data_IF_712543700058
#
_entry.id   IF_712543700058
#
_cell.length_a   1.000
_cell.length_b   1.000
_cell.length_c   1.000
_cell.angle_alpha   90.00
_cell.angle_beta   90.00
_cell.angle_gamma   90.00
#
_symmetry.space_group_name_H-M   'P 1'
#
loop_
_entity.id
_entity.type
_entity.pdbx_description
1 polymer ?
#
# COMPACT_ATOMS: atom_id res chain seq x y z
N UNK A 1 -13.39 31.75 -35.04
CA UNK A 1 -13.24 30.57 -34.17
C UNK A 1 -11.89 30.15 -32.56
N UNK A 2 -11.76 31.01 -32.14
CA UNK A 2 -10.61 31.55 -31.60
C UNK A 2 -10.86 30.04 -29.92
N UNK A 3 -10.07 29.28 -30.10
CA UNK A 3 -9.87 27.88 -29.42
C UNK A 3 -8.60 27.96 -28.01
N UNK A 4 -9.31 28.59 -27.34
CA UNK A 4 -8.26 28.47 -25.98
C UNK A 4 -7.70 27.32 -25.83
N UNK A 5 -6.42 27.18 -25.87
CA UNK A 5 -5.88 25.80 -25.35
C UNK A 5 -5.43 26.15 -23.81
N UNK A 6 -6.60 25.01 -22.95
CA UNK A 6 -6.09 25.26 -21.42
C UNK A 6 -5.08 24.12 -21.43
N UNK A 7 -4.00 24.18 -20.47
CA UNK A 7 -2.87 23.38 -20.28
C UNK A 7 -2.67 23.37 -18.32
N UNK A 8 -3.07 22.52 -18.08
CA UNK A 8 -2.52 22.34 -16.65
C UNK A 8 -1.19 21.72 -16.42
N UNK A 9 0.25 22.87 -15.48
CA UNK A 9 1.48 22.97 -15.18
C UNK A 9 1.44 22.66 -13.66
N UNK A 10 2.61 22.25 -12.98
CA UNK A 10 3.23 22.26 -11.92
C UNK A 10 4.44 22.94 -11.80
N UNK A 11 4.80 23.47 -10.84
CA UNK A 11 6.56 23.81 -10.44
C UNK A 11 7.33 22.84 -9.93
N UNK A 12 7.26 21.91 -10.33
CA UNK A 12 8.19 20.93 -9.32
C UNK A 12 8.60 20.90 -8.60
N UNK A 13 9.82 20.94 -8.19
CA UNK A 13 10.60 20.76 -7.15
C UNK A 13 10.62 22.47 -6.51
N UNK A 14 10.17 23.72 -6.78
CA UNK A 14 10.08 25.01 -6.51
C UNK A 14 9.21 24.46 -4.83
N UNK A 15 7.61 23.64 -4.53
CA UNK A 15 7.30 24.07 -3.52
C UNK A 15 7.88 23.25 -2.41
N UNK A 16 8.98 22.53 -2.43
CA UNK A 16 9.86 22.07 -1.40
C UNK A 16 11.36 23.07 -0.84
N UNK A 17 11.51 24.33 -1.97
CA UNK A 17 11.99 25.00 -1.37
C UNK A 17 11.44 25.99 -0.91
N UNK A 18 10.26 26.33 -1.00
CA UNK A 18 9.65 27.21 0.22
C UNK A 18 10.43 27.45 1.53
N UNK A 19 10.01 28.68 2.15
CA UNK A 19 10.37 28.72 3.47
C UNK A 19 8.52 28.25 4.18
N UNK A 20 9.15 28.07 5.47
CA UNK A 20 8.12 27.48 6.13
C UNK A 20 8.27 28.11 7.53
N UNK A 21 6.78 27.85 8.18
CA UNK A 21 6.91 28.82 9.48
C UNK A 21 6.92 30.12 9.55
N UNK A 22 7.24 30.67 8.82
CA UNK A 22 6.99 32.69 9.21
C UNK A 22 5.83 33.01 9.81
N UNK A 23 6.02 34.14 10.63
CA UNK A 23 5.39 34.90 11.56
C UNK A 23 4.35 34.83 11.32
N UNK A 24 4.02 35.34 9.83
CA UNK A 24 2.78 35.49 9.18
C UNK A 24 1.45 34.94 8.55
N UNK A 25 2.19 33.22 8.00
CA UNK A 25 1.80 32.40 7.17
C UNK A 25 2.79 31.94 6.57
N UNK A 26 2.70 31.15 5.81
CA UNK A 26 3.96 30.49 4.82
C UNK A 26 3.11 30.79 3.13
N UNK A 27 1.23 30.67 3.48
CA UNK A 27 0.96 30.75 1.87
C UNK A 27 -0.08 32.40 2.36
N UNK A 28 -0.44 32.62 0.86
CA UNK A 28 -1.77 33.62 0.98
C UNK A 28 -2.78 33.24 -0.19
N UNK A 29 -3.99 33.07 0.07
CA UNK A 29 -4.84 32.84 -0.19
C UNK A 29 -5.56 34.27 -1.82
N UNK A 30 -5.27 34.37 -2.39
CA UNK A 30 -5.50 35.41 -3.82
C UNK A 30 -7.61 35.40 -3.44
N UNK A 31 -7.53 36.76 -3.44
CA UNK A 31 -9.37 37.25 -3.07
C UNK A 31 -9.73 37.76 -1.58
N UNK A 32 -10.84 37.92 -1.38
CA UNK A 32 -11.06 38.52 0.20
C UNK A 32 -11.17 37.52 1.14
N UNK A 33 -9.60 36.47 1.88
CA UNK A 33 -9.82 35.98 3.08
C UNK A 33 -10.28 36.27 4.18
N UNK A 34 -10.83 35.58 5.28
CA UNK A 34 -11.03 35.89 6.81
C UNK A 34 -10.17 35.26 7.61
N UNK A 35 -9.08 34.19 6.96
CA UNK A 35 -8.08 33.62 7.35
C UNK A 35 -7.19 34.45 7.26
N UNK A 36 -6.41 34.72 8.99
CA UNK A 36 -5.42 35.87 9.26
C UNK A 36 -4.38 34.92 9.48
N UNK A 37 -3.77 33.77 8.67
CA UNK A 37 -2.73 33.39 8.52
C UNK A 37 -2.66 31.77 7.76
N UNK A 38 -1.90 31.63 7.09
CA UNK A 38 -2.36 29.89 6.11
C UNK A 38 -0.64 29.24 6.71
N UNK A 39 -0.65 28.17 7.40
CA UNK A 39 0.63 27.84 7.64
C UNK A 39 0.90 26.14 6.93
N UNK A 40 1.75 26.20 6.73
CA UNK A 40 2.48 24.46 6.13
C UNK A 40 2.61 23.90 7.47
N UNK A 41 1.87 22.53 7.54
CA UNK A 41 2.04 21.74 8.91
C UNK A 41 3.86 21.05 8.90
N UNK A 42 3.66 20.76 7.57
CA UNK A 42 4.77 20.02 7.04
C UNK A 42 5.85 20.51 6.00
N UNK A 43 6.82 20.79 5.36
CA UNK A 43 7.77 21.15 3.98
C UNK A 43 6.92 20.08 3.21
N UNK A 44 6.47 21.05 2.07
CA UNK A 44 6.30 20.03 0.66
C UNK A 44 7.17 18.85 0.03
N UNK A 45 6.61 17.95 -0.19
CA UNK A 45 7.64 16.68 -0.09
C UNK A 45 8.73 17.15 -1.75
N UNK A 46 9.42 16.66 -2.27
CA UNK A 46 10.57 16.80 -3.45
C UNK A 46 9.62 16.04 -4.15
N UNK A 47 9.72 16.34 -5.80
CA UNK A 47 8.68 15.73 -7.11
C UNK A 47 9.27 14.76 -7.18
N UNK A 48 8.23 13.34 -7.14
CA UNK A 48 8.73 12.26 -7.24
C UNK A 48 8.28 12.01 -8.66
N UNK A 49 9.59 11.21 -9.54
CA UNK A 49 9.70 11.01 -10.66
C UNK A 49 9.06 9.42 -10.69
N UNK A 50 8.73 9.00 -11.42
CA UNK A 50 7.98 7.34 -11.69
C UNK A 50 9.12 6.75 -12.72
N UNK A 51 9.65 6.38 -12.34
CA UNK A 51 10.85 5.39 -13.17
C UNK A 51 10.62 5.88 -14.74
N UNK A 52 11.06 6.45 -15.79
CA UNK A 52 10.87 5.74 -17.37
C UNK A 52 11.39 4.93 -18.14
N UNK A 53 10.32 3.64 -18.83
CA UNK A 53 11.13 2.86 -19.19
C UNK A 53 10.12 1.51 -19.28
N UNK A 54 10.58 0.84 -20.47
CA UNK A 54 9.76 -0.63 -20.47
C UNK A 54 10.22 -1.76 -19.47
N UNK A 55 10.81 -1.33 -18.58
CA UNK A 55 10.91 -2.18 -17.53
C UNK A 55 9.26 -1.85 -16.49
N UNK A 56 9.14 -0.43 -16.65
CA UNK A 56 7.67 -0.26 -15.78
C UNK A 56 6.55 -0.68 -16.06
N UNK A 57 6.27 -0.80 -17.47
CA UNK A 57 5.55 -1.35 -17.77
C UNK A 57 4.89 -2.62 -18.39
N UNK A 58 6.09 -3.35 -18.27
CA UNK A 58 5.99 -4.72 -17.96
C UNK A 58 5.92 -5.22 -16.71
N UNK A 59 6.28 -4.17 -15.27
CA UNK A 59 5.87 -4.67 -14.05
C UNK A 59 4.66 -4.17 -13.48
N UNK A 60 4.51 -3.14 -14.33
CA UNK A 60 2.19 -3.09 -14.46
C UNK A 60 1.92 -4.24 -15.15
N UNK A 61 2.13 -4.96 -16.16
CA UNK A 61 1.18 -5.90 -16.94
C UNK A 61 1.78 -7.24 -15.71
N UNK A 62 3.06 -7.59 -15.41
CA UNK A 62 2.61 -8.52 -14.36
C UNK A 62 1.95 -8.30 -13.19
N UNK A 63 1.68 -6.77 -12.28
CA UNK A 63 0.84 -6.77 -11.86
C UNK A 63 -0.41 -6.87 -12.22
N UNK A 64 -0.95 -6.84 -13.44
CA UNK A 64 -2.45 -7.00 -13.52
C UNK A 64 -2.50 -8.65 -14.16
N UNK A 65 -1.11 -9.64 -14.37
CA UNK A 65 -1.68 -10.70 -14.13
C UNK A 65 -0.78 -11.92 -13.58
N UNK A 66 -1.14 -11.01 -11.72
CA UNK A 66 -1.05 -11.27 -10.78
C UNK A 66 -2.65 -12.59 -10.39
N UNK A 67 -3.70 -12.52 -11.77
CA UNK A 67 -4.76 -13.28 -11.22
C UNK A 67 -4.02 -14.32 -11.14
N UNK A 68 -2.99 -15.07 -10.90
CA UNK A 68 -2.82 -16.57 -10.41
C UNK A 68 -1.49 -16.21 -9.27
N UNK A 69 -2.00 -16.34 -8.16
CA UNK A 69 -0.98 -16.46 -7.21
C UNK A 69 -0.47 -17.79 -6.97
N UNK A 70 0.16 -18.09 -8.31
CA UNK A 70 1.23 -19.78 -8.32
C UNK A 70 2.01 -18.88 -6.66
N UNK A 71 1.74 -19.03 -5.69
CA UNK A 71 2.89 -18.97 -4.48
C UNK A 71 3.98 -20.24 -3.98
N UNK A 72 3.72 -20.75 -5.41
CA UNK A 72 5.12 -22.18 -5.49
C UNK A 72 6.25 -21.84 -5.85
N UNK A 73 7.49 -21.68 -4.69
CA UNK A 73 8.79 -21.63 -4.63
C UNK A 73 8.88 -19.97 -4.60
N UNK A 74 8.52 -18.94 -5.57
CA UNK A 74 9.21 -18.11 -5.94
C UNK A 74 8.07 -16.62 -5.51
N UNK A 75 7.26 -16.88 -4.43
CA UNK A 75 6.28 -15.53 -4.29
C UNK A 75 7.06 -14.82 -3.25
N UNK A 76 8.13 -14.63 -2.51
CA UNK A 76 8.59 -13.71 -1.57
C UNK A 76 9.39 -12.38 -2.79
N UNK A 77 10.44 -13.05 -3.70
CA UNK A 77 11.21 -12.46 -4.27
C UNK A 77 10.30 -11.19 -5.48
N UNK A 78 8.93 -11.74 -6.12
CA UNK A 78 8.30 -11.14 -6.64
C UNK A 78 7.49 -10.24 -5.71
N UNK A 79 7.04 -10.63 -4.31
CA UNK A 79 6.30 -9.77 -3.52
C UNK A 79 7.22 -8.51 -3.14
N UNK A 80 8.38 -8.60 -2.97
CA UNK A 80 9.43 -7.28 -2.88
C UNK A 80 9.70 -6.90 -3.89
N UNK A 81 10.15 -7.10 -5.09
CA UNK A 81 9.85 -6.47 -6.27
C UNK A 81 8.68 -5.85 -6.38
N UNK A 82 7.70 -6.09 -6.56
CA UNK A 82 6.49 -5.29 -6.34
C UNK A 82 5.99 -4.27 -5.74
N UNK A 83 6.33 -4.43 -4.27
CA UNK A 83 6.67 -3.26 -2.89
C UNK A 83 7.33 -2.56 -3.69
N UNK A 84 8.83 -2.68 -4.35
CA UNK A 84 9.90 -1.77 -4.86
C UNK A 84 9.36 -1.28 -6.06
N UNK A 85 8.26 -1.47 -6.76
CA UNK A 85 7.56 -0.53 -7.77
C UNK A 85 6.73 1.25 -7.42
N UNK A 86 6.27 0.28 -5.92
CA UNK A 86 5.27 1.71 -5.48
C UNK A 86 6.05 2.67 -4.53
N UNK A 87 7.97 1.94 -3.97
CA UNK A 87 8.61 2.92 -3.47
C UNK A 87 9.41 3.92 -4.64
N UNK A 88 8.35 4.67 -5.27
CA UNK A 88 9.11 5.92 -5.85
C UNK A 88 10.43 6.71 -5.34
N UNK A 89 10.11 6.90 -3.60
CA UNK A 89 11.10 7.30 -3.11
C UNK A 89 12.12 6.78 -2.34
N UNK A 90 12.19 5.79 -2.77
CA UNK A 90 13.19 5.00 -2.49
C UNK A 90 14.32 5.23 -1.31
N UNK A 91 13.39 5.40 -0.25
CA UNK A 91 13.78 6.16 1.61
C UNK A 91 14.09 4.63 1.85
N UNK A 92 14.72 5.42 2.77
CA UNK A 92 15.43 3.67 3.75
C UNK A 92 14.91 3.03 4.64
N UNK A 93 13.91 4.08 4.84
CA UNK A 93 12.37 3.08 5.96
C UNK A 93 11.75 2.18 4.65
N UNK A 94 11.01 2.67 4.07
CA UNK A 94 10.41 1.65 2.91
C UNK A 94 11.20 0.82 2.52
N UNK A 95 12.78 1.02 2.12
CA UNK A 95 13.62 -0.38 1.97
C UNK A 95 13.76 -1.07 2.66
N UNK A 96 14.36 -0.52 3.99
CA UNK A 96 13.96 -1.86 5.17
C UNK A 96 12.82 -2.51 5.51
N UNK A 97 11.69 -1.77 5.58
CA UNK A 97 10.52 -2.74 5.39
C UNK A 97 10.46 -3.95 4.63
N UNK A 98 10.74 -3.58 3.23
CA UNK A 98 11.05 -4.37 2.08
C UNK A 98 11.52 -5.85 2.19
N UNK A 99 13.06 -5.47 2.46
CA UNK A 99 13.76 -6.48 3.19
C UNK A 99 13.80 -7.19 4.42
N UNK A 100 12.67 -6.67 5.62
CA UNK A 100 12.56 -7.77 6.65
C UNK A 100 11.47 -8.33 6.26
N UNK A 101 10.78 -8.27 5.12
CA UNK A 101 9.75 -9.51 4.48
C UNK A 101 10.80 -10.61 4.38
N UNK A 102 10.72 -11.93 5.70
CA UNK A 102 11.32 -13.23 5.28
C UNK A 102 11.12 -14.70 4.44
N UNK A 103 9.65 -14.63 4.42
CA UNK A 103 8.67 -15.48 3.71
C UNK A 103 7.11 -15.04 3.53
N UNK A 104 6.46 -15.53 2.89
CA UNK A 104 5.36 -15.55 2.52
C UNK A 104 4.58 -16.71 1.99
N UNK A 105 3.63 -17.45 2.67
CA UNK A 105 3.14 -18.35 2.66
C UNK A 105 1.85 -18.20 2.26
N UNK A 106 1.21 -19.40 1.44
CA UNK A 106 -0.24 -19.52 1.63
C UNK A 106 -0.80 -21.15 1.68
N UNK A 107 -1.96 -21.14 2.25
CA UNK A 107 -2.72 -22.05 3.17
C UNK A 107 -4.22 -21.75 2.81
N UNK A 108 -5.39 -22.90 2.17
CA UNK A 108 -6.45 -22.61 1.42
C UNK A 108 -6.96 -22.78 3.01
N UNK A 109 -8.13 -21.92 3.38
CA UNK A 109 -9.04 -21.70 4.64
C UNK A 109 -10.43 -21.88 4.15
N UNK A 110 -11.18 -21.84 5.54
CA UNK A 110 -12.25 -22.17 5.42
C UNK A 110 -12.57 -21.39 6.46
N UNK A 111 -14.28 -20.46 6.14
CA UNK A 111 -14.44 -19.48 7.29
C UNK A 111 -16.22 -19.81 7.17
N UNK A 112 -16.70 -20.15 8.14
CA UNK A 112 -18.19 -19.53 8.61
C UNK A 112 -18.48 -18.62 8.60
N UNK A 113 -19.70 -18.26 7.08
CA UNK A 113 -20.45 -17.32 7.43
C UNK A 113 -21.59 -17.36 8.14
N UNK A 114 -22.44 -16.86 8.91
CA UNK A 114 -23.78 -16.94 9.17
C UNK A 114 -24.87 -16.44 7.75
N UNK A 115 -25.59 -17.12 7.20
CA UNK A 115 -26.34 -17.48 6.89
C UNK A 115 -27.89 -17.45 6.90
N UNK A 116 -28.80 -16.82 6.52
CA UNK A 116 -30.12 -17.26 6.93
C UNK A 116 -30.36 -18.05 5.55
N UNK A 117 -31.36 -19.18 5.90
CA UNK A 117 -31.72 -19.80 7.16
C UNK A 117 -30.01 -20.41 7.52
N UNK A 118 -29.65 -21.20 6.68
CA UNK A 118 -28.36 -21.87 6.84
C UNK A 118 -27.03 -21.19 6.86
N UNK A 119 -25.94 -21.46 7.79
CA UNK A 119 -25.00 -21.13 7.33
C UNK A 119 -24.09 -21.65 6.46
N UNK A 120 -23.40 -20.52 5.68
CA UNK A 120 -22.65 -21.50 4.38
C UNK A 120 -21.13 -21.53 4.93
N UNK A 121 -20.46 -22.23 4.31
CA UNK A 121 -19.10 -22.73 4.05
C UNK A 121 -18.69 -21.27 2.97
N UNK A 122 -17.55 -20.48 3.21
CA UNK A 122 -16.93 -19.84 2.25
C UNK A 122 -15.56 -20.76 2.24
N UNK A 123 -14.64 -21.10 1.06
CA UNK A 123 -13.22 -21.38 0.89
C UNK A 123 -12.37 -19.96 0.61
N UNK A 124 -11.65 -19.56 1.14
CA UNK A 124 -10.20 -18.73 0.94
C UNK A 124 -9.13 -19.46 1.35
N UNK A 125 -8.49 -18.15 1.08
CA UNK A 125 -6.77 -18.49 1.14
C UNK A 125 -6.49 -17.43 2.70
N UNK A 126 -5.42 -18.21 3.48
CA UNK A 126 -5.07 -17.50 4.42
C UNK A 126 -3.78 -17.27 3.30
N UNK A 127 -2.73 -15.92 3.66
CA UNK A 127 -1.64 -15.57 3.32
C UNK A 127 -0.95 -15.23 4.72
N UNK A 128 -0.05 -15.73 4.84
CA UNK A 128 1.26 -15.81 6.12
C UNK A 128 2.37 -14.88 5.52
N UNK A 129 2.35 -13.97 6.46
CA UNK A 129 3.71 -12.95 6.07
C UNK A 129 4.76 -12.69 7.06
N UNK A 130 5.71 -13.76 7.21
CA UNK A 130 6.92 -13.72 7.99
C UNK A 130 8.23 -12.43 8.23
N UNK A 131 7.77 -11.89 8.86
CA UNK A 131 8.81 -10.63 8.74
C UNK A 131 9.66 -10.03 10.44
N UNK A 132 10.66 -9.44 9.63
CA UNK A 132 11.83 -9.37 11.01
C UNK A 132 11.35 -8.04 11.70
N UNK A 133 11.20 -7.99 12.96
CA UNK A 133 10.35 -6.76 13.11
C UNK A 133 11.71 -5.76 13.76
N UNK A 134 12.90 -6.04 13.46
CA UNK A 134 13.79 -5.23 13.47
C UNK A 134 13.22 -4.23 12.29
N UNK A 135 12.92 -4.66 11.21
CA UNK A 135 12.63 -3.62 10.08
C UNK A 135 12.13 -2.75 9.91
N UNK A 136 10.87 -3.40 11.17
CA UNK A 136 9.60 -1.84 11.39
C UNK A 136 10.05 -0.98 12.24
N UNK A 137 11.16 -1.13 13.55
CA UNK A 137 11.62 -0.13 14.02
C UNK A 137 11.44 1.24 13.96
N UNK A 138 10.48 2.25 14.25
CA UNK A 138 10.08 3.82 13.93
C UNK A 138 9.18 3.52 13.13
N UNK A 139 8.18 2.65 12.30
CA UNK A 139 7.26 1.95 11.75
C UNK A 139 6.00 1.43 12.25
N UNK A 140 4.77 1.79 11.75
CA UNK A 140 3.74 0.64 12.08
C UNK A 140 3.19 -0.27 11.21
N UNK A 141 3.70 -1.17 12.00
CA UNK A 141 3.86 -2.56 10.93
C UNK A 141 2.03 -3.02 10.82
N UNK A 142 1.12 -2.20 11.60
CA UNK A 142 -0.15 -2.25 11.50
C UNK A 142 -0.73 -1.84 10.56
N UNK A 143 -0.46 -0.42 10.30
CA UNK A 143 -0.64 0.37 9.16
C UNK A 143 0.16 -0.60 7.94
N UNK A 144 1.10 -1.10 7.62
CA UNK A 144 1.80 -1.75 6.52
C UNK A 144 0.59 -3.26 6.38
N UNK A 145 0.35 -3.97 7.57
CA UNK A 145 -0.68 -4.99 7.64
C UNK A 145 -2.06 -4.46 7.03
N UNK A 146 -2.51 -3.48 6.90
CA UNK A 146 -3.75 -2.84 6.57
C UNK A 146 -3.42 -2.32 4.96
N UNK A 147 -2.46 -2.36 4.93
CA UNK A 147 -1.99 -1.44 3.49
C UNK A 147 -2.62 -3.34 2.24
N UNK A 148 -1.76 -4.15 2.89
CA UNK A 148 -1.31 -5.45 2.79
C UNK A 148 -2.68 -6.25 2.51
N UNK A 149 -3.94 -6.25 3.67
CA UNK A 149 -4.78 -7.24 3.93
C UNK A 149 -5.87 -6.37 2.31
N UNK A 150 -5.43 -4.95 2.46
CA UNK A 150 -6.25 -4.45 1.13
C UNK A 150 -6.01 -5.10 -0.32
N UNK A 151 -4.58 -4.82 -0.52
CA UNK A 151 -3.85 -4.72 -1.59
C UNK A 151 -4.17 -6.59 -2.04
N UNK A 152 -4.18 -7.25 -1.00
CA UNK A 152 -4.13 -8.75 -1.85
C UNK A 152 -6.19 -9.08 -1.56
N UNK A 153 -7.02 -8.63 -0.92
CA UNK A 153 -8.26 -8.51 -1.49
C UNK A 153 -8.90 -7.99 -2.71
N UNK A 154 -8.00 -7.51 -3.29
CA UNK A 154 -8.51 -6.88 -5.03
C UNK A 154 -7.70 -8.07 -5.70
N UNK A 155 -7.30 -8.73 -5.62
CA UNK A 155 -6.87 -10.40 -6.32
C UNK A 155 -7.49 -11.54 -5.66
N UNK A 156 -8.77 -11.34 -5.05
CA UNK A 156 -9.66 -12.58 -4.76
C UNK A 156 -10.50 -12.84 -5.82
N UNK A 157 -10.83 -14.11 -5.78
CA UNK A 157 -11.53 -14.50 -7.25
C UNK A 157 -13.16 -14.56 -6.29
N UNK A 158 -14.28 -14.11 -7.03
CA UNK A 158 -15.65 -14.48 -6.96
C UNK A 158 -15.87 -15.40 -6.14
N UNK A 159 -16.73 -15.24 -5.11
CA UNK A 159 -16.60 -16.28 -3.89
C UNK A 159 -16.09 -16.71 -3.25
N UNK A 160 -14.49 -16.07 -3.21
CA UNK A 160 -13.49 -16.21 -2.19
C UNK A 160 -13.37 -15.41 -1.22
N UNK A 161 -12.28 -15.98 -0.49
CA UNK A 161 -11.64 -14.86 0.15
C UNK A 161 -10.24 -15.01 1.12
N UNK A 162 -9.48 -13.38 1.12
CA UNK A 162 -8.21 -13.88 1.64
C UNK A 162 -8.55 -13.26 3.08
N UNK A 163 -7.12 -13.55 3.74
CA UNK A 163 -6.95 -13.41 5.30
C UNK A 163 -5.71 -13.38 5.45
N UNK A 164 -5.34 -11.96 5.59
CA UNK A 164 -3.80 -12.00 6.10
C UNK A 164 -3.48 -12.03 7.68
N UNK A 165 -2.21 -13.22 7.45
CA UNK A 165 -1.62 -13.41 8.83
C UNK A 165 -0.29 -12.93 8.37
N UNK A 166 0.21 -11.99 9.78
CA UNK A 166 1.80 -11.38 9.76
C UNK A 166 2.05 -12.45 10.91
N UNK A 167 3.30 -12.72 11.19
CA UNK A 167 3.76 -13.41 11.97
C UNK A 167 5.54 -12.76 12.15
N UNK A 168 6.17 -13.38 13.32
CA UNK A 168 7.58 -12.70 13.60
C UNK A 168 8.42 -13.75 13.02
N UNK A 169 9.79 -13.48 12.06
CA UNK A 169 10.85 -14.17 11.94
C UNK A 169 11.43 -15.08 13.03
N UNK A 170 11.60 -14.46 14.13
CA UNK A 170 12.07 -15.02 15.46
C UNK A 170 11.40 -16.20 16.17
N UNK A 171 10.38 -16.09 16.50
CA UNK A 171 9.49 -17.04 17.71
C UNK A 171 7.81 -17.64 16.43
N UNK A 172 7.97 -17.21 15.07
CA UNK A 172 6.50 -17.31 14.39
C UNK A 172 5.61 -17.32 15.05
N UNK A 173 5.49 -16.30 16.27
CA UNK A 173 4.27 -15.95 17.35
C UNK A 173 2.93 -14.78 16.26
N UNK A 174 2.27 -14.93 16.20
CA UNK A 174 0.78 -14.23 15.36
C UNK A 174 0.97 -12.02 16.19
N UNK A 175 1.77 -11.69 14.95
CA UNK A 175 2.00 -10.16 15.16
C UNK A 175 1.09 -9.47 14.81
N UNK A 176 -0.03 -9.95 13.78
CA UNK A 176 -0.97 -9.18 13.38
C UNK A 176 -2.00 -10.34 12.45
N UNK A 177 -3.43 -9.95 12.65
CA UNK A 177 -4.03 -11.01 11.95
C UNK A 177 -5.14 -10.19 11.74
N UNK A 178 -5.40 -9.94 10.05
CA UNK A 178 -6.60 -8.79 9.78
C UNK A 178 -7.98 -10.20 9.58
N UNK A 179 -9.15 -9.36 9.33
CA UNK A 179 -10.29 -9.91 9.41
C UNK A 179 -10.49 -10.55 7.49
N UNK A 180 -11.41 -11.54 7.73
CA UNK A 180 -11.16 -12.26 6.44
C UNK A 180 -11.65 -11.65 5.09
N UNK A 181 -11.70 -11.03 3.96
CA UNK A 181 -11.87 -9.95 3.07
C UNK A 181 -11.99 -10.86 1.77
N UNK A 182 -13.55 -10.34 1.12
CA UNK A 182 -13.61 -10.38 -0.33
C UNK A 182 -13.96 -8.97 -0.95
N UNK A 183 -12.76 -8.74 -2.17
CA UNK A 183 -12.66 -7.61 -2.69
C UNK A 183 -12.58 -6.38 -2.17
N UNK A 184 -13.14 -5.71 -2.08
CA UNK A 184 -13.29 -4.22 -1.04
C UNK A 184 -14.54 -4.24 0.18
N UNK A 185 -14.85 -5.87 0.22
CA UNK A 185 -16.01 -5.81 1.28
C UNK A 185 -15.06 -6.81 2.65
N UNK A 186 -15.28 -6.74 3.78
CA UNK A 186 -15.09 -7.49 5.21
C UNK A 186 -16.09 -8.35 4.95
N UNK A 187 -15.81 -9.72 4.88
CA UNK A 187 -16.55 -10.57 5.45
C UNK A 187 -17.38 -10.59 6.78
N UNK A 188 -18.32 -10.44 7.44
CA UNK A 188 -19.21 -10.40 8.08
C UNK A 188 -20.04 -11.63 8.95
#
# INVERSE_FOLDING_TARGET
MNRRRQLTCTNRDLPNALAIGLPGGDLFLEGNSVARGIRLLRRPTNTLRPPRGKAVQWRLISHLALNHLSLVGSGLPALKEMLRLYDHGRSAVSSRQIEALVAVDQRPATQWLPGKPFATFVRGIELQITVDEAGFVGSSLQAFARVMDHFFGLYVHINSFTQLVIVSSRDHEELVRCRPRSGESILL
#
